data_IF_057929762181
#
_entry.id   IF_057929762181
#
_cell.length_a   1.000
_cell.length_b   1.000
_cell.length_c   1.000
_cell.angle_alpha   90.00
_cell.angle_beta   90.00
_cell.angle_gamma   90.00
#
_symmetry.space_group_name_H-M   'P 1'
#
loop_
_entity.id
_entity.type
_entity.pdbx_description
1 polymer ?
#
# COMPACT_ATOMS: atom_id res chain seq x y z
N UNK A 1 12.67 2.06 14.08
CA UNK A 1 12.15 1.66 12.72
C UNK A 1 11.30 2.50 12.31
N UNK A 2 11.11 3.66 11.25
CA UNK A 2 10.25 4.19 10.74
C UNK A 2 8.70 3.31 10.66
N UNK A 3 7.65 3.41 10.89
CA UNK A 3 6.21 3.07 10.07
C UNK A 3 5.53 3.63 9.33
N UNK A 4 5.66 3.19 7.82
CA UNK A 4 4.91 3.54 6.91
C UNK A 4 3.91 2.72 6.15
N UNK A 5 2.92 3.65 5.87
CA UNK A 5 1.67 2.96 5.53
C UNK A 5 1.29 3.39 4.38
N UNK A 6 1.29 1.97 3.38
CA UNK A 6 0.66 2.25 1.40
C UNK A 6 -0.31 2.29 1.74
N UNK A 7 -0.84 3.60 1.25
CA UNK A 7 -2.99 3.29 1.22
C UNK A 7 -3.62 3.22 -0.08
N UNK A 8 -4.17 2.67 -0.64
CA UNK A 8 -4.69 2.85 -2.00
C UNK A 8 -6.08 2.26 -1.80
N UNK A 9 -7.01 1.89 -2.79
CA UNK A 9 -8.70 1.92 -2.58
C UNK A 9 -8.77 0.61 -2.26
N UNK A 10 -8.53 -0.43 -2.65
CA UNK A 10 -9.13 -1.78 -2.38
C UNK A 10 -7.71 -2.62 -2.14
N UNK A 11 -6.38 -2.02 -1.50
CA UNK A 11 -5.41 -2.97 -1.24
C UNK A 11 -4.95 -4.19 -2.32
N UNK A 12 -5.24 -4.33 -3.21
CA UNK A 12 -4.71 -5.39 -4.30
C UNK A 12 -3.66 -5.19 -4.86
N UNK A 13 -3.26 -3.76 -5.79
CA UNK A 13 -1.73 -3.97 -6.62
C UNK A 13 -1.10 -3.17 -5.55
N UNK A 14 -0.96 -1.44 -5.92
CA UNK A 14 -0.40 -0.88 -5.85
C UNK A 14 0.04 -0.04 -4.58
N UNK A 15 -0.48 -0.86 -3.44
CA UNK A 15 -0.14 -0.58 -1.74
C UNK A 15 0.70 -2.12 -1.93
N UNK A 16 0.85 -2.95 -2.30
CA UNK A 16 0.85 -4.45 -2.31
C UNK A 16 2.38 -4.50 -2.55
N UNK A 17 2.42 -3.99 -4.13
CA UNK A 17 3.49 -4.11 -4.39
C UNK A 17 4.60 -2.64 -3.44
N UNK A 18 4.26 -1.70 -3.43
CA UNK A 18 5.11 -0.64 -2.57
C UNK A 18 5.23 -1.08 -1.50
N UNK A 19 4.38 -2.09 -0.68
CA UNK A 19 5.26 -2.74 0.98
C UNK A 19 6.43 -3.48 0.33
N UNK A 20 6.22 -4.55 -0.62
CA UNK A 20 7.36 -5.67 -0.96
C UNK A 20 8.47 -4.78 -1.40
N UNK A 21 8.42 -3.57 -2.18
CA UNK A 21 9.58 -3.29 -2.76
C UNK A 21 10.17 -2.01 -0.99
N UNK A 22 9.28 -2.16 -0.47
CA UNK A 22 9.92 -1.07 0.80
C UNK A 22 10.33 -2.41 1.40
N UNK A 23 10.14 -3.35 1.91
CA UNK A 23 10.53 -4.69 2.50
C UNK A 23 11.82 -5.04 2.27
N UNK A 24 12.09 -5.23 0.75
CA UNK A 24 13.11 -5.57 -0.03
C UNK A 24 14.28 -4.63 -0.17
N UNK A 25 14.04 -3.73 0.06
CA UNK A 25 15.14 -2.49 -0.04
C UNK A 25 15.45 -1.67 0.94
N UNK A 26 14.47 -1.11 2.05
CA UNK A 26 14.82 -0.61 3.08
C UNK A 26 13.72 -1.25 4.47
N UNK A 27 13.29 -2.69 4.47
CA UNK A 27 13.00 -3.26 5.72
C UNK A 27 14.09 -3.73 6.80
N UNK A 28 15.60 -3.36 7.12
CA UNK A 28 16.00 -2.97 8.52
C UNK A 28 15.75 -1.35 8.88
N UNK A 29 15.19 -0.14 7.70
CA UNK A 29 15.38 0.92 8.36
C UNK A 29 13.84 1.37 8.57
N UNK A 30 12.70 0.58 7.48
CA UNK A 30 11.22 1.37 7.75
C UNK A 30 10.67 0.03 7.56
N UNK A 31 9.63 -0.18 8.68
CA UNK A 31 8.60 -1.19 8.92
C UNK A 31 7.38 -0.66 7.94
N UNK A 32 7.27 -1.09 6.87
CA UNK A 32 6.38 -1.03 5.75
C UNK A 32 5.36 -1.85 5.83
N UNK A 33 3.94 -1.20 5.82
CA UNK A 33 2.72 -1.86 5.93
C UNK A 33 1.59 -1.29 4.87
N UNK A 34 0.76 -1.86 4.07
CA UNK A 34 -0.26 -1.64 3.37
C UNK A 34 -1.45 -1.82 3.86
N UNK A 35 -2.69 -1.08 2.93
CA UNK A 35 -3.71 -1.27 3.73
C UNK A 35 -5.09 -0.52 1.94
N UNK A 36 -6.29 -0.69 2.69
CA UNK A 36 -7.01 -0.54 1.57
C UNK A 36 -8.06 0.61 2.36
N UNK A 37 -9.12 1.06 1.42
CA UNK A 37 -10.32 1.79 2.10
C UNK A 37 -11.18 0.64 1.95
N UNK A 38 -10.97 -0.38 1.21
CA UNK A 38 -12.06 -1.95 1.10
C UNK A 38 -10.56 -2.63 0.92
N UNK A 39 -11.20 -3.97 0.85
CA UNK A 39 -10.71 -5.29 0.47
C UNK A 39 -11.00 -5.81 -0.63
N UNK A 40 -10.46 -5.88 -2.23
CA UNK A 40 -10.62 -6.50 -3.38
C UNK A 40 -9.63 -7.64 -3.60
N UNK A 41 -8.71 -8.02 -2.04
CA UNK A 41 -8.29 -9.43 -2.34
C UNK A 41 -6.41 -9.05 -2.80
N UNK A 42 -5.36 -9.94 -3.12
CA UNK A 42 -4.32 -9.36 -3.49
C UNK A 42 -4.08 -10.22 -5.56
N UNK A 43 -3.61 -9.17 -6.34
CA UNK A 43 -4.20 -9.24 -6.85
C UNK A 43 -3.08 -10.18 -7.61
N UNK A 44 -3.01 -11.21 -8.41
CA UNK A 44 -2.54 -12.20 -8.95
C UNK A 44 -0.95 -11.51 -9.90
N UNK A 45 -1.70 -10.59 -10.67
CA UNK A 45 -0.79 -9.83 -11.34
C UNK A 45 0.43 -9.49 -10.69
N UNK A 46 -0.17 -8.31 -9.81
CA UNK A 46 0.93 -8.05 -8.78
C UNK A 46 1.57 -9.25 -7.95
N UNK A 47 1.57 -10.02 -7.82
CA UNK A 47 2.04 -11.25 -7.21
C UNK A 47 3.48 -11.57 -8.46
N UNK A 48 2.84 -11.73 -9.38
CA UNK A 48 3.50 -12.31 -10.91
C UNK A 48 4.54 -11.16 -11.02
N UNK A 49 4.01 -10.11 -10.71
CA UNK A 49 5.21 -9.34 -11.80
C UNK A 49 6.02 -8.92 -10.91
N UNK A 50 6.08 -8.98 -9.26
CA UNK A 50 6.82 -8.76 -8.37
C UNK A 50 7.81 -9.82 -7.86
N UNK A 51 7.53 -11.02 -8.33
CA UNK A 51 8.20 -12.26 -8.36
C UNK A 51 9.13 -12.04 -9.88
N UNK A 52 8.89 -11.51 -10.88
CA UNK A 52 9.64 -11.72 -12.14
C UNK A 52 10.83 -10.99 -11.63
N UNK A 53 10.71 -9.55 -10.69
CA UNK A 53 12.02 -9.32 -10.42
C UNK A 53 12.95 -9.74 -8.93
N UNK A 54 12.28 -10.58 -8.53
CA UNK A 54 13.00 -11.43 -7.32
C UNK A 54 12.38 -11.10 -6.10
N UNK A 55 10.86 -10.28 -5.99
CA UNK A 55 10.35 -10.17 -4.50
C UNK A 55 9.12 -10.87 -4.73
N UNK A 56 9.47 -11.72 -3.20
CA UNK A 56 7.30 -12.32 -3.37
C UNK A 56 6.86 -11.40 -2.57
N UNK A 57 5.66 -11.65 -2.93
CA UNK A 57 4.29 -10.54 -2.44
C UNK A 57 3.23 -11.94 -2.33
N UNK A 58 3.50 -13.09 -2.16
CA UNK A 58 2.74 -14.26 -2.34
C UNK A 58 2.18 -14.43 -1.28
N UNK A 59 2.59 -14.02 0.74
CA UNK A 59 2.33 -14.06 1.51
C UNK A 59 1.60 -13.09 1.60
N UNK A 60 1.48 -11.52 1.30
CA UNK A 60 0.75 -10.69 1.30
C UNK A 60 -0.67 -10.77 1.58
N UNK A 61 -1.74 -10.22 2.45
CA UNK A 61 -3.49 -10.31 2.58
C UNK A 61 -3.62 -8.75 1.88
N UNK A 62 -4.79 -8.86 1.70
CA UNK A 62 -6.03 -7.54 1.33
C UNK A 62 -6.31 -7.19 2.74
N UNK A 63 -6.30 -6.30 3.47
CA UNK A 63 -6.54 -5.53 4.41
C UNK A 63 -6.69 -4.13 4.11
N UNK A 64 -8.05 -4.12 5.03
CA UNK A 64 -8.64 -2.64 5.54
C UNK A 64 -7.66 -2.06 6.49
N UNK A 65 -7.89 -0.75 6.94
CA UNK A 65 -7.16 0.49 7.68
C UNK A 65 -7.66 -0.04 8.99
N UNK A 66 -8.93 -0.37 9.61
CA UNK A 66 -9.54 -1.21 10.41
C UNK A 66 -8.70 -2.29 11.07
N UNK A 67 -8.04 -3.21 9.98
CA UNK A 67 -7.84 -4.30 10.23
C UNK A 67 -6.02 -4.34 10.59
N UNK A 68 -5.54 -3.24 10.69
CA UNK A 68 -4.34 -2.72 10.69
C UNK A 68 -4.13 -2.58 12.25
N UNK A 69 -3.42 -3.09 13.01
CA UNK A 69 -3.17 -2.88 14.61
C UNK A 69 -2.88 -1.47 14.87
N UNK A 70 -3.64 -0.90 15.60
CA UNK A 70 -3.51 0.47 16.18
C UNK A 70 -1.93 0.48 16.59
N UNK A 71 -1.28 1.19 15.35
CA UNK A 71 -0.02 1.88 15.27
C UNK A 71 0.10 3.51 15.08
N UNK A 72 0.52 3.94 15.70
CA UNK A 72 1.31 5.25 15.35
C UNK A 72 2.25 5.17 13.78
N UNK A 73 1.82 5.59 12.76
CA UNK A 73 2.41 5.54 11.56
C UNK A 73 3.53 7.07 11.36
N UNK A 74 4.34 6.95 11.41
CA UNK A 74 5.50 7.98 10.83
C UNK A 74 4.95 8.96 9.64
N UNK A 75 4.69 8.09 8.83
CA UNK A 75 4.20 8.68 6.77
C UNK A 75 3.09 7.79 6.73
N UNK A 76 2.13 7.59 5.92
CA UNK A 76 1.57 7.66 4.91
C UNK A 76 1.62 8.34 3.68
N UNK A 77 1.41 7.07 2.86
CA UNK A 77 1.63 7.30 1.11
C UNK A 77 -0.06 6.88 0.53
N UNK A 78 -0.59 8.04 0.17
CA UNK A 78 -1.45 7.22 -0.66
C UNK A 78 -1.03 7.56 -1.94
N UNK A 79 -1.42 6.20 -3.12
CA UNK A 79 -1.31 5.33 -4.41
C UNK A 79 -2.12 6.05 -5.17
N UNK A 80 -3.46 6.13 -4.83
CA UNK A 80 -4.74 6.35 -6.01
C UNK A 80 -5.55 7.64 -4.81
N UNK A 81 -5.89 8.56 -6.27
CA UNK A 81 -7.05 9.89 -5.85
C UNK A 81 -7.81 9.61 -5.01
N UNK A 82 -8.60 8.58 -5.60
CA UNK A 82 -9.78 8.23 -4.56
C UNK A 82 -9.10 7.69 -3.25
N UNK A 83 -8.19 7.30 -2.50
CA UNK A 83 -7.68 6.99 -1.42
C UNK A 83 -7.46 8.39 -0.69
N UNK A 84 -7.23 9.18 -1.01
CA UNK A 84 -6.73 10.66 -0.52
C UNK A 84 -8.24 11.06 -0.10
N UNK A 85 -9.04 11.17 -1.14
CA UNK A 85 -10.28 11.95 -0.50
C UNK A 85 -10.94 10.61 0.38
N UNK A 86 -11.00 9.42 0.81
CA UNK A 86 -11.26 9.06 2.04
C UNK A 86 -9.76 8.44 3.04
N UNK A 87 -9.27 9.26 3.05
CA UNK A 87 -7.93 8.61 4.09
C UNK A 87 -8.58 9.37 5.25
N UNK A 88 -8.70 8.49 6.42
CA UNK A 88 -8.97 8.79 8.05
C UNK A 88 -8.02 9.82 8.31
N UNK A 89 -8.13 9.96 9.62
CA UNK A 89 -7.93 11.21 10.15
C UNK A 89 -6.53 10.55 11.36
N UNK A 90 -4.93 10.48 10.61
CA UNK A 90 -4.66 9.64 11.56
C UNK A 90 -4.19 11.16 12.45
N UNK A 91 -3.26 10.66 13.53
CA UNK A 91 -2.55 11.23 14.73
C UNK A 91 -1.58 12.48 14.23
N UNK A 92 -1.83 13.91 14.68
CA UNK A 92 -1.52 14.90 14.14
C UNK A 92 0.95 14.79 13.80
N UNK A 93 0.94 13.74 14.76
CA UNK A 93 2.30 13.10 14.53
C UNK A 93 2.77 12.72 13.04
N UNK A 94 1.48 12.05 12.29
CA UNK A 94 1.70 11.70 10.76
C UNK A 94 1.98 12.22 9.78
N UNK A 95 2.78 11.78 8.89
CA UNK A 95 3.22 13.10 7.72
C UNK A 95 2.34 12.13 6.84
N UNK A 96 1.15 12.87 6.38
CA UNK A 96 0.58 12.31 5.19
C UNK A 96 1.27 12.86 3.61
N UNK A 97 1.26 12.16 2.54
CA UNK A 97 2.32 12.19 1.36
C UNK A 97 1.33 11.50 0.42
N UNK A 98 0.72 12.09 -0.95
CA UNK A 98 0.16 11.16 -1.83
C UNK A 98 0.87 11.77 -3.43
N UNK A 99 1.72 10.15 -4.19
CA UNK A 99 1.97 9.77 -4.81
C UNK A 99 1.46 10.33 -6.14
N UNK A 100 1.88 11.08 -6.87
CA UNK A 100 1.52 11.99 -8.28
C UNK A 100 2.12 11.60 -9.32
N UNK A 101 2.25 9.74 -9.31
CA UNK A 101 3.14 9.30 -10.50
C UNK A 101 2.06 8.71 -11.25
N UNK A 102 2.18 8.56 -12.52
CA UNK A 102 1.20 7.84 -13.55
C UNK A 102 0.96 6.62 -13.50
N UNK A 103 -0.55 6.14 -13.75
CA UNK A 103 -0.63 4.70 -13.57
C UNK A 103 -1.19 4.85 -14.94
N UNK A 104 -0.33 3.16 -15.62
CA UNK A 104 -1.50 3.12 -16.98
C UNK A 104 -2.53 2.10 -16.24
N UNK A 105 -3.68 2.94 -16.42
CA UNK A 105 -5.05 2.17 -16.16
C UNK A 105 -5.08 1.10 -17.48
N UNK A 106 -4.57 -0.04 -17.25
CA UNK A 106 -4.86 -0.84 -18.09
C UNK A 106 -6.17 -0.81 -18.03
N UNK A 107 -7.35 -0.42 -19.39
CA UNK A 107 -8.95 -0.81 -19.17
C UNK A 107 -9.57 -1.84 -18.67
N UNK A 108 -10.46 -1.59 -18.03
CA UNK A 108 -12.03 -2.36 -18.08
C UNK A 108 -12.77 -1.66 -17.26
N UNK A 109 -13.27 -0.98 -18.56
CA UNK A 109 -14.94 -0.31 -18.49
C UNK A 109 -15.62 -1.75 -19.09
N UNK A 110 -16.24 -2.60 -17.93
CA UNK A 110 -17.16 -3.65 -18.19
C UNK A 110 -18.22 -2.99 -17.36
#
# INVERSE_FOLDING_TARGET
MKKVLFLCTGNSCRSQMAEGWTRHYWGEIIEPYSAGVEKHGLNPYAVKVMAEVGIDISNHHSKTIDELPTLDFDLVVTVCDSARERCPLFPKKTKIMAWAGPYPKTGRSA
#
